data_IF_623697552563
#
_entry.id   IF_623697552563
#
_cell.length_a   1.000
_cell.length_b   1.000
_cell.length_c   1.000
_cell.angle_alpha   90.00
_cell.angle_beta   90.00
_cell.angle_gamma   90.00
#
_symmetry.space_group_name_H-M   'P 1'
#
loop_
_entity.id
_entity.type
_entity.pdbx_description
1 polymer ?
#
# COMPACT_ATOMS: atom_id res chain seq x y z
N UNK A 1 -38.77 4.29 -38.70
CA UNK A 1 -38.99 5.61 -39.56
C UNK A 1 -40.18 5.31 -40.93
N UNK A 2 -40.78 5.73 -40.95
CA UNK A 2 -41.96 5.96 -42.27
C UNK A 2 -41.17 6.14 -43.47
N UNK A 3 -41.49 5.52 -44.69
CA UNK A 3 -41.14 6.07 -46.17
C UNK A 3 -42.38 6.70 -46.52
N UNK A 4 -42.07 8.02 -46.64
CA UNK A 4 -42.95 9.33 -47.38
C UNK A 4 -43.64 8.93 -48.60
N UNK A 5 -44.65 9.38 -48.44
CA UNK A 5 -45.88 9.63 -49.70
C UNK A 5 -45.21 10.03 -51.06
N UNK A 6 -45.67 9.66 -51.90
CA UNK A 6 -46.78 10.40 -52.72
C UNK A 6 -47.57 9.97 -53.89
N UNK A 7 -48.82 9.47 -53.85
CA UNK A 7 -49.73 9.73 -54.79
C UNK A 7 -50.11 10.67 -55.56
N UNK A 8 -49.97 10.54 -56.92
CA UNK A 8 -50.65 12.01 -57.59
C UNK A 8 -51.84 11.90 -59.29
N UNK A 9 -52.20 11.06 -58.74
CA UNK A 9 -53.72 11.05 -59.65
C UNK A 9 -53.75 11.68 -60.68
N UNK A 10 -54.46 10.50 -61.52
CA UNK A 10 -55.04 11.26 -62.88
C UNK A 10 -55.95 12.33 -63.28
N UNK A 11 -56.29 13.00 -64.09
CA UNK A 11 -57.80 13.20 -64.22
C UNK A 11 -57.72 14.09 -65.84
N UNK A 12 -58.73 13.67 -66.46
CA UNK A 12 -58.68 13.63 -68.52
C UNK A 12 -60.01 14.61 -68.36
N UNK A 13 -60.72 15.16 -69.32
CA UNK A 13 -60.29 14.82 -70.59
C UNK A 13 -60.58 16.26 -71.34
N UNK A 14 -60.48 16.39 -72.96
CA UNK A 14 -61.46 17.31 -73.63
C UNK A 14 -61.01 16.65 -75.17
N UNK A 15 -62.05 16.13 -75.55
CA UNK A 15 -62.29 16.12 -77.60
C UNK A 15 -62.65 17.23 -77.85
N UNK A 16 -62.55 17.63 -79.02
CA UNK A 16 -62.66 18.40 -80.20
C UNK A 16 -63.05 18.18 -81.23
N UNK A 17 -63.96 17.60 -81.87
CA UNK A 17 -63.90 17.06 -83.34
C UNK A 17 -63.85 18.08 -84.48
N UNK A 18 -63.73 17.19 -85.36
CA UNK A 18 -64.64 18.30 -86.70
C UNK A 18 -63.42 18.99 -88.05
N UNK A 19 -63.20 18.22 -88.77
CA UNK A 19 -63.54 18.41 -90.23
C UNK A 19 -63.23 19.77 -91.11
N UNK A 20 -61.97 19.80 -92.29
CA UNK A 20 -62.33 20.69 -93.20
C UNK A 20 -61.52 19.74 -94.14
N UNK A 21 -61.62 19.13 -95.18
CA UNK A 21 -61.41 18.89 -96.40
C UNK A 21 -61.09 20.28 -96.87
N UNK A 22 -60.16 20.78 -97.34
CA UNK A 22 -59.74 21.97 -98.63
C UNK A 22 -58.32 21.95 -99.00
N UNK A 23 -58.07 21.20 -100.02
CA UNK A 23 -57.09 21.94 -101.06
C UNK A 23 -57.39 22.72 -102.00
N UNK A 24 -57.20 23.75 -101.90
CA UNK A 24 -56.07 24.09 -103.20
C UNK A 24 -54.82 24.56 -103.26
N UNK A 25 -53.91 24.40 -104.03
CA UNK A 25 -53.13 25.29 -104.69
C UNK A 25 -52.27 26.31 -103.46
N UNK A 26 -51.44 26.45 -102.91
CA UNK A 26 -50.31 27.45 -102.29
C UNK A 26 -49.53 26.48 -102.46
N UNK A 27 -48.45 25.72 -103.38
CA UNK A 27 -47.08 25.31 -103.41
C UNK A 27 -45.87 26.64 -103.65
N UNK A 28 -46.00 27.57 -103.45
CA UNK A 28 -45.76 28.84 -102.94
C UNK A 28 -44.97 29.63 -101.85
N UNK A 29 -45.32 28.71 -101.01
CA UNK A 29 -45.38 29.50 -99.38
C UNK A 29 -44.88 28.31 -98.60
N UNK A 30 -44.83 27.49 -98.99
CA UNK A 30 -44.12 26.17 -98.08
C UNK A 30 -42.48 25.85 -98.48
N UNK A 31 -41.64 26.60 -99.20
CA UNK A 31 -40.46 26.64 -99.01
C UNK A 31 -39.59 27.98 -97.99
N UNK A 32 -40.45 29.19 -97.73
CA UNK A 32 -39.75 29.65 -96.77
C UNK A 32 -40.06 29.35 -95.47
N UNK A 33 -41.27 28.73 -95.27
CA UNK A 33 -41.57 28.32 -93.92
C UNK A 33 -41.26 27.34 -92.95
N UNK A 34 -40.47 26.08 -94.38
CA UNK A 34 -39.81 25.18 -93.69
C UNK A 34 -38.31 25.30 -93.36
N UNK A 35 -37.86 26.19 -94.64
CA UNK A 35 -36.71 27.36 -93.75
C UNK A 35 -36.37 27.71 -92.54
N UNK A 36 -37.76 28.92 -92.44
CA UNK A 36 -37.40 29.10 -91.04
C UNK A 36 -37.72 28.10 -89.75
N UNK A 37 -38.41 26.65 -89.92
CA UNK A 37 -38.52 26.11 -88.94
C UNK A 37 -37.24 25.56 -88.48
N UNK A 38 -36.57 25.22 -90.14
CA UNK A 38 -34.85 24.49 -90.20
C UNK A 38 -34.09 25.26 -88.89
N UNK A 39 -34.02 26.80 -89.06
CA UNK A 39 -33.42 27.83 -88.51
C UNK A 39 -33.92 27.98 -87.24
N UNK A 40 -35.13 27.83 -86.91
CA UNK A 40 -35.73 27.84 -85.59
C UNK A 40 -35.36 26.47 -84.56
N UNK A 41 -34.84 25.77 -85.47
CA UNK A 41 -34.99 24.16 -84.63
C UNK A 41 -33.35 24.23 -84.62
N UNK A 42 -32.27 24.65 -85.69
CA UNK A 42 -31.27 24.82 -85.47
C UNK A 42 -30.53 26.15 -84.42
N UNK A 43 -31.61 27.43 -84.15
CA UNK A 43 -31.14 27.76 -82.91
C UNK A 43 -31.72 27.15 -81.61
N UNK A 44 -32.80 26.30 -81.68
CA UNK A 44 -32.95 25.59 -80.33
C UNK A 44 -31.76 24.36 -80.06
N UNK A 45 -31.62 24.05 -80.64
CA UNK A 45 -30.69 22.66 -80.78
C UNK A 45 -28.98 23.41 -80.58
N UNK A 46 -29.02 24.64 -80.65
CA UNK A 46 -27.17 25.47 -80.72
C UNK A 46 -27.61 25.74 -79.02
N UNK A 47 -29.39 26.20 -78.67
CA UNK A 47 -29.04 26.92 -77.47
C UNK A 47 -29.34 25.85 -76.67
N UNK A 48 -29.96 24.50 -76.59
CA UNK A 48 -29.98 23.12 -75.82
C UNK A 48 -28.14 22.83 -75.51
N UNK A 49 -27.84 22.66 -76.55
CA UNK A 49 -26.25 22.29 -76.61
C UNK A 49 -25.28 23.03 -75.54
N UNK A 50 -25.51 24.92 -75.86
CA UNK A 50 -25.07 25.57 -74.62
C UNK A 50 -25.43 25.98 -73.05
N UNK A 51 -27.11 25.44 -72.91
CA UNK A 51 -27.51 24.85 -71.74
C UNK A 51 -26.93 23.43 -70.49
N UNK A 52 -26.53 22.14 -71.98
CA UNK A 52 -26.19 21.34 -71.46
C UNK A 52 -24.69 21.35 -71.15
N UNK A 53 -24.05 22.28 -71.93
CA UNK A 53 -22.83 22.59 -71.73
C UNK A 53 -22.25 23.60 -70.18
N UNK A 54 -22.67 24.27 -69.75
CA UNK A 54 -23.10 25.18 -68.49
C UNK A 54 -23.41 24.35 -67.79
N UNK A 55 -24.56 23.53 -67.88
CA UNK A 55 -24.98 22.20 -66.93
C UNK A 55 -23.55 21.24 -66.80
N UNK A 56 -22.86 21.36 -67.73
CA UNK A 56 -21.87 19.99 -67.37
C UNK A 56 -20.70 20.93 -66.47
N UNK A 57 -20.40 22.02 -66.97
CA UNK A 57 -19.88 22.91 -66.49
C UNK A 57 -20.09 23.27 -64.49
N UNK A 58 -21.35 23.43 -64.65
CA UNK A 58 -22.05 23.66 -63.09
C UNK A 58 -21.66 22.10 -62.43
N UNK A 59 -22.26 21.08 -62.77
CA UNK A 59 -21.93 19.91 -62.41
C UNK A 59 -20.80 18.94 -61.84
N UNK A 60 -19.52 19.83 -62.50
CA UNK A 60 -18.11 19.58 -62.74
C UNK A 60 -17.69 20.55 -61.72
N UNK A 61 -18.25 21.94 -61.51
CA UNK A 61 -17.68 22.77 -60.55
C UNK A 61 -18.26 22.16 -59.02
N UNK A 62 -19.80 21.38 -59.07
CA UNK A 62 -20.39 20.83 -58.05
C UNK A 62 -19.61 19.86 -57.64
N UNK A 63 -18.91 18.67 -58.30
CA UNK A 63 -18.39 17.58 -57.74
C UNK A 63 -16.99 17.69 -57.60
N UNK A 64 -16.56 18.46 -58.04
CA UNK A 64 -14.94 19.36 -57.42
C UNK A 64 -15.28 20.18 -56.13
N UNK A 65 -15.92 20.46 -55.79
CA UNK A 65 -16.47 21.81 -54.52
C UNK A 65 -16.88 19.78 -53.46
N UNK A 66 -17.36 19.32 -53.63
CA UNK A 66 -18.02 17.76 -53.24
C UNK A 66 -16.50 17.30 -53.10
N UNK A 67 -16.14 16.84 -53.81
CA UNK A 67 -14.83 16.01 -53.63
C UNK A 67 -13.76 16.79 -52.67
N UNK A 68 -13.55 18.36 -52.52
CA UNK A 68 -12.89 18.89 -51.87
C UNK A 68 -13.45 18.87 -50.18
N UNK A 69 -14.09 19.10 -49.92
CA UNK A 69 -15.17 19.03 -48.80
C UNK A 69 -15.49 17.58 -48.23
N UNK A 70 -15.24 16.84 -48.97
CA UNK A 70 -15.11 14.88 -48.83
C UNK A 70 -13.82 14.71 -48.17
N UNK A 71 -12.70 15.29 -48.88
CA UNK A 71 -11.07 15.04 -49.26
C UNK A 71 -10.74 15.94 -47.38
N UNK A 72 -11.27 16.79 -47.19
CA UNK A 72 -11.01 17.50 -46.01
C UNK A 72 -11.72 17.11 -44.85
N UNK A 73 -13.01 16.31 -44.92
CA UNK A 73 -13.73 15.69 -43.63
C UNK A 73 -13.14 14.46 -43.69
N UNK A 74 -12.64 13.82 -44.35
CA UNK A 74 -11.73 12.48 -43.96
C UNK A 74 -10.28 12.90 -43.29
N UNK A 75 -9.60 14.17 -44.39
CA UNK A 75 -8.27 14.25 -43.63
C UNK A 75 -8.98 14.99 -41.46
N UNK A 76 -9.72 15.39 -41.68
CA UNK A 76 -10.61 15.38 -40.00
C UNK A 76 -10.92 14.79 -38.99
N UNK A 77 -11.72 13.70 -39.92
CA UNK A 77 -11.87 12.42 -38.89
C UNK A 77 -10.35 11.17 -39.02
N UNK A 78 -9.45 11.65 -39.24
CA UNK A 78 -8.37 10.75 -39.29
C UNK A 78 -7.26 11.70 -38.32
N UNK A 79 -7.44 12.76 -38.10
CA UNK A 79 -6.64 13.63 -37.31
C UNK A 79 -7.23 13.43 -35.75
N UNK A 80 -9.20 13.36 -35.60
CA UNK A 80 -9.46 13.05 -34.53
C UNK A 80 -9.30 11.97 -34.09
N UNK A 81 -9.09 10.57 -35.22
CA UNK A 81 -8.76 9.61 -34.58
C UNK A 81 -6.99 9.43 -34.05
N UNK A 82 -6.29 10.13 -34.98
CA UNK A 82 -4.92 9.39 -34.32
C UNK A 82 -5.15 10.31 -32.75
N UNK A 83 -5.79 11.66 -32.57
CA UNK A 83 -5.93 12.32 -31.36
C UNK A 83 -5.97 11.03 -30.24
N UNK A 84 -7.55 10.87 -30.93
CA UNK A 84 -8.38 9.58 -29.71
C UNK A 84 -7.16 8.48 -29.43
N UNK A 85 -6.69 7.91 -30.19
CA UNK A 85 -5.92 6.59 -30.04
C UNK A 85 -4.54 7.47 -29.42
N UNK A 86 -4.32 8.75 -29.47
CA UNK A 86 -2.65 9.38 -28.66
C UNK A 86 -3.56 9.59 -26.96
N UNK A 87 -5.02 9.61 -26.90
CA UNK A 87 -4.99 10.32 -25.22
C UNK A 87 -5.72 9.09 -24.77
N UNK A 88 -6.08 7.90 -25.50
CA UNK A 88 -6.09 6.37 -24.81
C UNK A 88 -4.88 5.68 -24.54
N UNK A 89 -4.15 6.32 -25.21
CA UNK A 89 -2.31 5.45 -25.38
C UNK A 89 -2.32 6.35 -23.78
N UNK A 90 -1.79 7.72 -23.69
CA UNK A 90 -1.47 8.29 -22.36
C UNK A 90 -2.15 8.24 -21.35
N UNK A 91 -4.16 7.88 -21.22
CA UNK A 91 -4.48 7.52 -20.14
C UNK A 91 -3.99 6.19 -19.71
N UNK A 92 -3.87 4.99 -20.43
CA UNK A 92 -3.48 3.88 -20.40
C UNK A 92 -1.99 3.96 -19.67
N UNK A 93 -1.28 4.63 -20.11
CA UNK A 93 0.07 4.95 -19.25
C UNK A 93 -0.24 5.43 -18.41
N UNK A 94 -0.48 6.80 -17.76
CA UNK A 94 -1.20 7.12 -16.73
C UNK A 94 -1.71 6.64 -15.87
N UNK A 95 -2.50 5.39 -15.81
CA UNK A 95 -3.20 4.74 -14.96
C UNK A 95 -2.45 3.75 -14.47
N UNK A 96 -1.25 3.14 -15.75
CA UNK A 96 -0.46 2.43 -15.20
C UNK A 96 0.50 2.78 -14.06
N UNK A 97 1.18 4.00 -14.46
CA UNK A 97 1.83 4.65 -13.98
C UNK A 97 1.50 5.04 -12.19
N UNK A 98 0.32 5.68 -12.39
CA UNK A 98 -0.90 5.98 -11.02
C UNK A 98 -1.36 4.67 -9.92
N UNK A 99 -1.37 3.64 -10.57
CA UNK A 99 -1.70 2.38 -10.49
C UNK A 99 -0.29 1.89 -9.56
N UNK A 100 1.05 1.82 -10.18
CA UNK A 100 1.97 1.65 -9.94
C UNK A 100 2.79 2.23 -8.65
N UNK A 101 2.32 3.89 -8.52
CA UNK A 101 2.80 4.51 -7.16
C UNK A 101 1.95 4.41 -6.33
N UNK A 102 0.62 3.52 -6.24
CA UNK A 102 -0.04 2.91 -5.09
C UNK A 102 0.43 2.50 -4.84
N UNK A 103 0.47 1.58 -5.54
CA UNK A 103 1.35 -0.24 -5.20
C UNK A 103 2.47 0.35 -3.98
N UNK A 104 3.41 0.93 -4.94
CA UNK A 104 4.90 1.44 -4.33
C UNK A 104 5.37 2.42 -2.71
N UNK A 105 3.90 3.24 -2.63
CA UNK A 105 3.33 3.53 -1.20
C UNK A 105 2.80 2.93 -0.70
N UNK A 106 1.92 1.83 -0.85
CA UNK A 106 1.02 1.26 0.12
C UNK A 106 2.32 0.19 0.63
N UNK A 107 3.71 -0.57 -0.25
CA UNK A 107 4.56 -1.00 0.37
C UNK A 107 5.40 -0.56 1.39
N UNK A 108 5.99 1.13 0.77
CA UNK A 108 6.44 1.59 2.13
C UNK A 108 5.90 2.03 3.29
N UNK A 109 4.38 2.30 2.80
CA UNK A 109 3.70 2.09 4.14
C UNK A 109 3.95 0.77 4.87
N UNK A 110 3.59 -0.15 4.41
CA UNK A 110 3.73 -1.43 5.24
C UNK A 110 5.33 -2.11 5.92
N UNK A 111 6.20 -1.41 4.83
CA UNK A 111 7.72 -1.46 5.34
C UNK A 111 7.71 -0.66 6.62
N UNK A 112 7.01 0.61 7.24
CA UNK A 112 7.34 1.70 7.81
C UNK A 112 6.56 1.16 9.12
N UNK A 113 5.16 0.26 8.92
CA UNK A 113 4.53 -0.32 10.13
C UNK A 113 5.50 -1.20 10.49
N UNK A 114 5.15 -2.63 9.91
CA UNK A 114 6.47 -3.46 9.78
C UNK A 114 7.49 -3.17 10.87
N UNK A 115 8.67 -1.94 10.89
CA UNK A 115 9.60 -1.81 11.18
C UNK A 115 9.17 -0.78 12.74
N UNK A 116 8.02 -0.42 12.62
CA UNK A 116 7.43 0.47 14.22
C UNK A 116 7.20 -0.79 14.98
N UNK A 117 6.54 -1.82 14.41
CA UNK A 117 5.98 -2.89 15.15
C UNK A 117 6.93 -3.69 15.78
N UNK A 118 8.42 -3.63 14.83
CA UNK A 118 9.86 -4.56 15.66
C UNK A 118 10.23 -3.81 16.01
N UNK A 119 10.52 -2.38 15.96
CA UNK A 119 10.71 -1.38 17.31
C UNK A 119 10.29 -1.40 18.81
N UNK A 120 8.76 -1.54 18.78
CA UNK A 120 7.60 -1.25 20.12
C UNK A 120 7.94 -3.28 20.14
N UNK A 121 8.24 -4.09 19.76
CA UNK A 121 8.66 -4.98 20.28
C UNK A 121 10.16 -5.30 20.76
N UNK A 122 11.04 -4.72 20.35
CA UNK A 122 12.53 -4.75 20.80
C UNK A 122 12.23 -3.87 21.98
N UNK A 123 11.80 -2.56 22.27
CA UNK A 123 11.32 -1.57 23.12
C UNK A 123 10.92 -2.51 24.32
N UNK A 124 9.42 -2.98 24.33
CA UNK A 124 8.61 -4.32 25.46
C UNK A 124 9.79 -5.43 25.77
N UNK A 125 10.43 -5.93 25.21
CA UNK A 125 11.90 -6.53 25.26
C UNK A 125 12.65 -6.38 26.51
N UNK A 126 13.28 -4.82 25.81
CA UNK A 126 14.48 -4.04 26.80
C UNK A 126 13.67 -3.89 28.09
N UNK A 127 12.52 -3.44 28.13
CA UNK A 127 11.79 -3.02 29.46
C UNK A 127 11.72 -4.65 30.63
N UNK A 128 10.93 -5.56 29.43
CA UNK A 128 11.06 -6.82 30.22
C UNK A 128 12.48 -7.22 31.32
N UNK A 129 13.30 -6.94 30.06
CA UNK A 129 14.96 -7.61 30.37
C UNK A 129 15.25 -6.52 31.24
N UNK A 130 15.36 -5.49 31.37
CA UNK A 130 15.52 -4.59 32.46
C UNK A 130 15.04 -4.83 33.82
N UNK A 131 13.71 -4.71 33.95
CA UNK A 131 12.83 -5.25 34.91
C UNK A 131 13.32 -6.72 35.40
N UNK A 132 13.34 -7.73 35.07
CA UNK A 132 14.16 -9.29 35.28
C UNK A 132 15.51 -9.32 36.15
N UNK A 133 16.34 -8.24 34.91
CA UNK A 133 17.70 -7.60 36.06
C UNK A 133 17.43 -6.99 37.13
N UNK A 134 16.55 -5.87 37.16
CA UNK A 134 16.52 -5.07 38.31
C UNK A 134 16.08 -5.76 39.58
N UNK A 135 15.17 -7.08 39.55
CA UNK A 135 14.37 -7.87 40.53
C UNK A 135 16.07 -8.46 40.45
N UNK A 136 16.24 -9.04 39.96
CA UNK A 136 17.85 -10.26 40.24
C UNK A 136 18.89 -8.95 41.32
N UNK A 137 19.39 -8.08 40.70
CA UNK A 137 20.11 -6.73 41.86
C UNK A 137 19.32 -6.90 42.74
N UNK A 138 18.04 -6.60 43.22
CA UNK A 138 17.35 -5.84 44.28
C UNK A 138 17.94 -7.36 45.13
N UNK A 139 17.63 -8.76 44.98
CA UNK A 139 17.41 -9.88 45.78
C UNK A 139 18.94 -10.15 45.74
N UNK A 140 20.31 -10.12 44.91
CA UNK A 140 21.54 -10.72 45.21
C UNK A 140 22.10 -9.19 46.18
N UNK A 141 21.45 -8.05 46.59
CA UNK A 141 21.54 -7.22 47.12
C UNK A 141 21.03 -7.71 48.61
N UNK A 142 19.87 -7.60 48.77
CA UNK A 142 18.91 -8.15 50.08
C UNK A 142 19.95 -9.58 50.39
N UNK A 143 20.38 -10.72 49.74
CA UNK A 143 21.37 -11.33 49.74
C UNK A 143 22.63 -10.96 50.78
N UNK A 144 23.06 -10.06 49.83
CA UNK A 144 24.60 -9.68 50.33
C UNK A 144 24.31 -8.89 51.39
N UNK A 145 23.41 -8.07 52.02
CA UNK A 145 23.17 -7.17 52.91
C UNK A 145 23.05 -8.24 54.28
N UNK A 146 22.48 -9.43 53.83
CA UNK A 146 22.62 -10.27 55.08
C UNK A 146 23.39 -11.27 55.14
N UNK A 147 24.45 -11.09 54.68
CA UNK A 147 25.39 -11.86 54.48
C UNK A 147 26.69 -11.13 55.61
N UNK A 148 26.23 -9.81 55.11
CA UNK A 148 26.97 -9.04 55.82
C UNK A 148 26.79 -8.38 57.68
N UNK A 149 25.45 -8.63 57.80
CA UNK A 149 24.89 -8.63 58.66
C UNK A 149 25.53 -9.71 59.44
N UNK A 150 24.94 -10.88 59.26
CA UNK A 150 25.18 -12.70 59.61
C UNK A 150 26.61 -12.50 59.65
N UNK A 151 27.89 -12.37 59.00
CA UNK A 151 29.20 -11.89 59.42
C UNK A 151 29.74 -11.35 60.39
N UNK A 152 28.85 -9.90 60.43
CA UNK A 152 28.86 -9.32 62.06
C UNK A 152 28.88 -10.00 63.05
N UNK A 153 27.47 -10.06 63.29
CA UNK A 153 26.99 -11.44 64.39
C UNK A 153 27.90 -11.99 64.77
N UNK A 154 28.57 -12.73 63.93
CA UNK A 154 30.05 -14.51 63.47
C UNK A 154 30.24 -13.57 64.80
N UNK A 155 31.14 -12.30 63.76
CA UNK A 155 32.73 -11.59 64.71
C UNK A 155 32.32 -11.29 65.66
N UNK A 156 31.33 -10.83 66.06
CA UNK A 156 31.21 -10.02 67.21
C UNK A 156 30.63 -11.56 68.62
N UNK A 157 30.22 -12.40 68.01
CA UNK A 157 30.37 -13.55 68.96
C UNK A 157 31.11 -14.31 69.15
N UNK A 158 32.14 -14.22 68.36
CA UNK A 158 33.51 -14.35 68.00
C UNK A 158 34.77 -13.60 69.11
N UNK A 159 34.15 -12.22 69.13
CA UNK A 159 34.77 -11.89 70.20
C UNK A 159 34.54 -11.88 71.39
N UNK A 160 32.76 -11.59 72.17
CA UNK A 160 32.67 -12.09 73.03
C UNK A 160 33.17 -13.73 73.92
N UNK A 161 33.58 -14.82 73.17
CA UNK A 161 34.03 -15.71 73.19
C UNK A 161 35.36 -15.66 73.77
N UNK A 162 36.08 -14.82 72.87
CA UNK A 162 37.45 -14.46 73.12
C UNK A 162 37.98 -13.82 74.84
N UNK A 163 37.03 -12.83 74.75
CA UNK A 163 36.92 -11.86 75.97
C UNK A 163 36.41 -13.23 76.92
N UNK A 164 35.84 -14.26 77.09
CA UNK A 164 35.28 -14.70 78.20
C UNK A 164 36.76 -15.64 78.72
N UNK A 165 37.26 -16.54 77.57
CA UNK A 165 38.51 -16.92 77.83
C UNK A 165 39.60 -16.21 78.49
N UNK A 166 39.81 -14.82 78.19
CA UNK A 166 40.82 -13.97 78.75
C UNK A 166 40.13 -13.37 80.45
N UNK A 167 38.90 -13.43 80.27
CA UNK A 167 38.24 -13.01 81.75
C UNK A 167 38.64 -14.65 82.32
N UNK A 168 38.70 -15.60 82.40
CA UNK A 168 38.71 -16.63 82.75
C UNK A 168 40.47 -16.28 83.31
N UNK A 169 40.99 -16.47 82.37
CA UNK A 169 42.84 -16.55 82.68
C UNK A 169 43.21 -15.54 83.82
N UNK A 170 42.17 -14.22 84.07
CA UNK A 170 42.85 -13.25 85.16
C UNK A 170 42.67 -13.67 86.55
N UNK A 171 41.67 -14.52 86.73
CA UNK A 171 40.85 -14.20 88.16
C UNK A 171 40.18 -15.58 88.48
N UNK A 172 39.95 -16.67 87.52
CA UNK A 172 38.89 -17.72 87.76
C UNK A 172 40.01 -19.34 87.97
N UNK A 173 41.44 -19.27 87.57
CA UNK A 173 42.63 -20.22 87.80
C UNK A 173 42.36 -20.21 89.58
N UNK A 174 42.67 -19.11 90.76
CA UNK A 174 42.46 -19.43 91.77
C UNK A 174 41.11 -20.17 92.11
N UNK A 175 39.93 -19.54 91.59
CA UNK A 175 38.45 -20.03 91.66
C UNK A 175 38.07 -21.61 91.56
N UNK A 176 39.10 -22.40 90.08
CA UNK A 176 38.48 -23.81 89.81
C UNK A 176 39.46 -24.77 90.99
N UNK A 177 39.92 -24.18 92.19
CA UNK A 177 40.85 -24.84 92.97
C UNK A 177 40.33 -25.14 93.86
N UNK A 178 38.75 -24.96 93.82
CA UNK A 178 38.11 -25.91 95.34
C UNK A 178 37.11 -26.50 94.76
N UNK A 179 37.10 -27.72 94.98
CA UNK A 179 36.05 -28.69 95.03
C UNK A 179 34.57 -28.78 95.45
N UNK A 180 33.97 -27.34 95.43
CA UNK A 180 32.06 -27.38 95.46
C UNK A 180 31.87 -26.30 94.69
N UNK A 181 32.58 -26.64 92.98
CA UNK A 181 32.14 -25.57 92.40
C UNK A 181 31.62 -25.47 91.49
N UNK A 182 30.29 -26.34 91.62
CA UNK A 182 29.19 -27.17 91.21
C UNK A 182 28.43 -26.00 90.04
N UNK A 183 28.13 -25.38 90.39
CA UNK A 183 27.36 -24.16 90.00
C UNK A 183 28.12 -23.30 89.35
N UNK A 184 29.21 -22.86 89.19
CA UNK A 184 30.30 -22.53 88.48
C UNK A 184 30.39 -23.33 86.64
N UNK A 185 30.52 -24.68 87.02
CA UNK A 185 30.53 -25.48 86.01
C UNK A 185 28.77 -25.24 84.95
N UNK A 186 27.62 -25.28 85.73
CA UNK A 186 26.88 -25.10 84.88
C UNK A 186 26.97 -23.89 84.30
N UNK A 187 27.70 -22.53 84.95
CA UNK A 187 27.40 -21.19 84.34
C UNK A 187 28.37 -21.21 83.37
N UNK A 188 29.13 -21.73 83.03
CA UNK A 188 30.55 -21.94 82.05
C UNK A 188 29.19 -23.18 81.14
N UNK A 189 28.97 -24.08 80.84
CA UNK A 189 27.67 -24.84 80.22
C UNK A 189 27.22 -24.50 79.30
N UNK A 190 26.45 -23.35 80.07
CA UNK A 190 25.28 -22.28 79.78
C UNK A 190 25.54 -21.15 78.88
N UNK A 191 27.35 -20.81 78.94
CA UNK A 191 27.74 -19.66 78.74
C UNK A 191 27.90 -20.07 77.14
N UNK A 192 28.84 -21.68 77.33
CA UNK A 192 29.34 -21.69 75.88
C UNK A 192 27.69 -22.20 75.14
N UNK A 193 26.98 -22.96 75.71
CA UNK A 193 25.50 -23.10 74.21
C UNK A 193 25.37 -21.89 74.06
N UNK A 194 24.62 -20.69 74.60
CA UNK A 194 24.44 -19.90 74.36
C UNK A 194 25.52 -18.75 73.34
N UNK A 195 26.35 -19.13 73.61
CA UNK A 195 27.47 -18.59 72.10
C UNK A 195 27.51 -19.19 70.83
N UNK A 196 27.53 -20.64 71.65
CA UNK A 196 27.30 -22.04 70.28
C UNK A 196 26.13 -21.45 69.39
N UNK A 197 25.13 -21.51 69.91
CA UNK A 197 23.59 -20.79 69.09
C UNK A 197 23.54 -19.76 68.48
N UNK A 198 24.64 -18.67 68.91
CA UNK A 198 24.76 -17.13 68.20
C UNK A 198 25.92 -17.62 66.93
N UNK A 199 26.61 -18.75 66.96
CA UNK A 199 27.42 -18.91 66.25
C UNK A 199 27.08 -19.63 65.03
N UNK A 200 25.70 -20.55 65.57
CA UNK A 200 24.93 -21.36 64.76
C UNK A 200 24.25 -20.90 63.93
N UNK A 201 23.32 -19.75 64.50
CA UNK A 201 22.55 -19.14 63.86
C UNK A 201 22.85 -17.83 62.73
N UNK A 202 24.00 -17.22 63.11
CA UNK A 202 25.05 -16.70 62.17
C UNK A 202 25.73 -17.27 61.28
N UNK A 203 25.61 -18.43 61.11
CA UNK A 203 26.18 -19.31 60.04
C UNK A 203 25.34 -18.96 58.39
N UNK A 204 25.90 -19.04 57.46
CA UNK A 204 25.28 -18.24 55.99
C UNK A 204 25.79 -19.84 55.51
N UNK A 205 24.65 -20.20 54.94
CA UNK A 205 24.58 -21.56 54.13
C UNK A 205 24.36 -20.90 52.94
N UNK A 206 25.99 -21.73 52.31
CA UNK A 206 26.80 -21.53 50.82
C UNK A 206 25.66 -22.30 50.43
N UNK A 207 24.10 -22.34 49.94
CA UNK A 207 23.56 -22.79 48.49
C UNK A 207 24.68 -22.94 47.63
N UNK A 208 25.68 -23.78 47.31
CA UNK A 208 25.85 -24.08 45.80
C UNK A 208 25.28 -24.10 45.02
N UNK A 209 24.93 -23.05 43.64
CA UNK A 209 23.98 -23.23 42.86
C UNK A 209 25.04 -24.02 41.98
N UNK A 210 24.55 -25.61 41.82
CA UNK A 210 24.81 -25.94 40.62
C UNK A 210 24.09 -25.57 39.50
N UNK A 211 25.07 -24.76 38.85
CA UNK A 211 24.44 -24.11 37.39
C UNK A 211 26.14 -24.42 36.40
N UNK A 212 27.06 -24.89 36.68
CA UNK A 212 28.41 -24.78 36.23
C UNK A 212 28.05 -26.57 34.87
N UNK A 213 26.94 -27.53 35.63
CA UNK A 213 27.02 -28.65 34.84
C UNK A 213 26.22 -28.98 33.32
N UNK A 214 25.29 -27.56 33.11
CA UNK A 214 24.70 -27.23 32.31
C UNK A 214 25.34 -26.71 30.92
N UNK A 215 26.55 -26.35 31.08
CA UNK A 215 26.78 -25.05 30.11
C UNK A 215 27.98 -26.52 29.04
N UNK A 216 27.99 -27.60 29.21
CA UNK A 216 29.08 -28.53 28.15
C UNK A 216 28.12 -30.04 27.18
N UNK A 217 26.85 -29.83 27.10
CA UNK A 217 25.60 -30.51 25.99
C UNK A 217 25.24 -29.74 25.00
N UNK A 218 25.73 -28.68 24.71
CA UNK A 218 25.41 -28.03 23.56
C UNK A 218 26.60 -27.84 22.48
N UNK A 219 27.59 -29.09 22.35
CA UNK A 219 28.47 -29.14 20.77
C UNK A 219 28.83 -30.48 20.79
N UNK A 220 27.92 -30.75 20.31
CA UNK A 220 27.97 -32.18 19.69
C UNK A 220 26.41 -32.09 18.65
N UNK A 221 25.94 -31.58 18.07
CA UNK A 221 25.63 -32.21 16.79
C UNK A 221 25.27 -31.18 15.18
N UNK A 222 25.54 -31.93 14.34
CA UNK A 222 25.83 -31.49 13.02
C UNK A 222 24.78 -30.90 12.38
#
# INVERSE_FOLDING_TARGET
MKMTDNVRTKWFPATIALLVLALPAWTQAQQSSLEERLRTELRNTTQQLRDLQSRQAGLEAARSNAEVQRDAARAQVAKLQARLDAVEGNLVSQQRSSQARIAASQERTEQMRGAYDELLTLAKGKEAERLTLQKALQQRTAELQTCVSRNEEMYLAGKEILSAYESLGAGSLFKMRQPLATSSRVEFENRAQEMGDRLYNAQVGVVRSDQDSNAGAAENDG
#
